data_IF_558492639756
#
_entry.id   IF_558492639756
#
_cell.length_a   1.000
_cell.length_b   1.000
_cell.length_c   1.000
_cell.angle_alpha   90.00
_cell.angle_beta   90.00
_cell.angle_gamma   90.00
#
_symmetry.space_group_name_H-M   'P 1'
#
loop_
_entity.id
_entity.type
_entity.pdbx_description
1 polymer ?
#
# COMPACT_ATOMS: atom_id res chain seq x y z
N UNK A 1 13.57 6.68 -4.61
CA UNK A 1 12.75 6.97 -5.13
C UNK A 1 11.75 7.29 -4.32
N UNK A 2 10.45 7.94 -4.88
CA UNK A 2 9.56 8.09 -4.16
C UNK A 2 8.34 7.81 -4.92
N UNK A 3 7.08 7.61 -3.64
CA UNK A 3 6.40 6.56 -4.41
C UNK A 3 4.99 6.95 -3.83
N UNK A 4 3.98 7.50 -4.68
CA UNK A 4 2.64 7.56 -4.76
C UNK A 4 1.95 6.90 -4.58
N UNK A 5 0.83 5.97 -3.48
CA UNK A 5 0.13 4.67 -3.71
C UNK A 5 -0.93 4.81 -2.61
N UNK A 6 -2.07 3.94 -3.25
CA UNK A 6 -3.25 4.17 -2.72
C UNK A 6 -3.51 2.30 -2.61
N UNK A 7 -4.84 2.11 -1.71
CA UNK A 7 -4.71 0.45 -1.63
C UNK A 7 -6.46 0.60 -1.52
N UNK A 8 -6.96 -0.55 -2.10
CA UNK A 8 -8.05 -0.85 -1.93
C UNK A 8 -7.95 -1.95 -1.35
N UNK A 9 -9.35 -2.09 -0.19
CA UNK A 9 -9.74 -3.10 0.69
C UNK A 9 -11.31 -3.50 0.70
N UNK A 10 -11.61 -4.26 1.56
CA UNK A 10 -12.89 -5.48 1.79
C UNK A 10 -13.77 -4.11 2.71
N UNK A 11 -13.42 -3.75 3.17
CA UNK A 11 -14.09 -2.69 4.15
C UNK A 11 -13.30 -1.92 5.12
N UNK A 12 -13.80 -1.30 5.98
CA UNK A 12 -13.42 -0.15 6.75
C UNK A 12 -12.37 -1.00 8.07
N UNK A 13 -11.64 0.38 8.70
CA UNK A 13 -10.71 -0.20 9.14
C UNK A 13 -10.98 -1.20 10.58
N UNK A 14 -12.20 -0.56 10.42
CA UNK A 14 -12.42 -1.74 12.14
C UNK A 14 -12.84 -3.56 11.48
N UNK A 15 -13.37 -3.54 10.16
CA UNK A 15 -14.12 -4.59 9.53
C UNK A 15 -12.88 -5.10 8.60
N UNK A 16 -12.01 -4.98 7.80
CA UNK A 16 -11.42 -5.07 6.70
C UNK A 16 -10.86 -6.23 6.97
N UNK A 17 -10.43 -7.43 6.20
CA UNK A 17 -9.80 -8.60 6.28
C UNK A 17 -8.80 -9.05 5.15
N UNK A 18 -8.87 -8.12 4.44
CA UNK A 18 -7.87 -8.23 3.23
C UNK A 18 -7.67 -6.95 2.55
N UNK A 19 -6.45 -7.03 1.86
CA UNK A 19 -6.27 -6.22 1.06
C UNK A 19 -6.55 -6.35 -0.59
N UNK A 20 -7.52 -5.64 -1.40
CA UNK A 20 -7.57 -6.35 -2.45
C UNK A 20 -6.65 -5.84 -3.85
N UNK A 21 -6.07 -4.85 -3.68
CA UNK A 21 -5.27 -4.46 -4.70
C UNK A 21 -4.67 -2.99 -3.57
N UNK A 22 -3.19 -2.93 -4.50
CA UNK A 22 -2.28 -2.03 -4.16
C UNK A 22 -1.83 -1.46 -5.11
N UNK A 23 -2.01 -0.15 -5.44
CA UNK A 23 -1.12 0.58 -6.76
C UNK A 23 -0.27 1.43 -6.30
N UNK A 24 0.88 2.06 -6.83
CA UNK A 24 2.12 2.94 -6.50
C UNK A 24 2.33 3.33 -7.88
N UNK A 25 2.70 4.95 -8.19
CA UNK A 25 3.61 5.28 -9.13
C UNK A 25 4.80 5.65 -8.74
N UNK A 26 5.86 5.81 -9.18
CA UNK A 26 6.87 6.43 -9.27
C UNK A 26 6.72 7.82 -9.76
N UNK A 27 6.95 9.02 -8.80
CA UNK A 27 6.67 10.01 -8.85
C UNK A 27 7.64 10.81 -9.78
N UNK A 28 8.85 10.09 -9.90
CA UNK A 28 9.76 10.76 -10.75
C UNK A 28 9.78 10.44 -12.18
N UNK A 29 9.81 9.30 -12.21
CA UNK A 29 9.54 8.29 -13.50
C UNK A 29 8.33 8.35 -14.13
N UNK A 30 7.18 8.46 -13.40
CA UNK A 30 5.85 8.00 -13.93
C UNK A 30 5.33 6.81 -14.12
N UNK A 31 6.19 5.42 -14.03
CA UNK A 31 6.43 4.44 -14.04
C UNK A 31 4.59 3.91 -12.82
N UNK A 32 3.88 2.90 -13.23
CA UNK A 32 2.73 2.53 -12.45
C UNK A 32 3.24 1.03 -11.96
N UNK A 33 3.30 0.73 -10.87
CA UNK A 33 3.06 -0.12 -10.46
C UNK A 33 1.65 -0.96 -9.56
N UNK A 34 0.85 -1.99 -10.35
CA UNK A 34 -0.24 -2.21 -9.50
C UNK A 34 -0.22 -3.98 -9.04
N UNK A 35 -0.69 -4.42 -7.77
CA UNK A 35 -0.47 -5.84 -7.43
C UNK A 35 -1.82 -6.20 -6.90
N UNK A 36 -2.26 -7.17 -7.61
CA UNK A 36 -3.64 -7.71 -7.04
C UNK A 36 -3.46 -8.46 -5.82
N UNK A 37 -4.63 -9.00 -5.40
CA UNK A 37 -4.96 -9.70 -4.09
C UNK A 37 -3.62 -11.02 -3.66
N UNK A 38 -3.57 -11.01 -4.97
CA UNK A 38 -2.16 -12.36 -4.55
C UNK A 38 -1.00 -11.68 -4.36
N UNK A 39 -0.25 -10.59 -4.78
CA UNK A 39 0.56 -9.62 -4.95
C UNK A 39 0.81 -8.48 -4.17
N UNK A 40 0.22 -8.44 -3.42
CA UNK A 40 0.15 -7.66 -2.14
C UNK A 40 1.57 -7.54 -1.61
N UNK A 41 2.00 -8.89 -1.11
CA UNK A 41 3.27 -8.41 -0.09
C UNK A 41 4.90 -8.30 -1.30
N UNK A 42 4.42 -8.23 -2.46
CA UNK A 42 5.39 -7.95 -3.23
C UNK A 42 5.13 -6.20 -3.59
N UNK A 43 4.34 -5.55 -3.11
CA UNK A 43 3.33 -4.34 -3.24
C UNK A 43 4.24 -3.80 -2.31
N UNK A 44 4.11 -4.33 -1.11
CA UNK A 44 4.60 -3.77 0.11
C UNK A 44 6.34 -3.44 0.50
N UNK A 45 6.75 -4.71 -0.53
CA UNK A 45 8.45 -4.91 -0.55
C UNK A 45 8.88 -3.26 -1.11
N UNK A 46 7.68 -3.34 -1.97
CA UNK A 46 8.07 -1.89 -2.77
C UNK A 46 8.01 -0.49 -2.49
N UNK A 47 7.25 -0.87 -1.46
CA UNK A 47 6.95 0.29 -0.19
C UNK A 47 7.56 0.77 0.44
N UNK A 48 8.25 -0.61 0.50
CA UNK A 48 9.59 -0.50 2.03
C UNK A 48 11.17 -0.66 1.55
N UNK A 49 10.96 -0.25 -0.05
CA UNK A 49 12.36 -0.14 -0.66
C UNK A 49 12.02 1.47 -1.14
N UNK A 50 11.09 2.27 -1.02
CA UNK A 50 10.83 3.81 -1.18
C UNK A 50 11.66 4.90 -0.39
N UNK A 51 12.25 5.53 -0.84
CA UNK A 51 12.34 6.76 0.47
C UNK A 51 11.63 7.58 0.59
N UNK A 52 10.51 8.02 0.11
CA UNK A 52 9.43 8.88 0.42
C UNK A 52 7.76 8.09 0.07
N UNK A 53 6.98 8.18 0.99
CA UNK A 53 5.58 7.68 0.37
C UNK A 53 4.78 8.82 0.70
N UNK A 54 3.79 8.73 -0.40
CA UNK A 54 3.23 9.72 -0.13
C UNK A 54 1.38 9.01 -0.77
N UNK A 55 0.10 9.58 -0.20
CA UNK A 55 -0.99 9.13 -0.88
C UNK A 55 -1.91 10.14 0.01
N UNK A 56 -3.00 9.75 0.05
CA UNK A 56 -4.20 9.93 0.86
C UNK A 56 -4.54 9.03 2.14
N UNK A 57 -4.66 10.37 3.11
CA UNK A 57 -5.02 9.51 4.67
C UNK A 57 -3.78 8.44 4.96
N UNK A 58 -2.66 8.18 4.40
CA UNK A 58 -1.66 7.08 4.65
C UNK A 58 -1.63 6.72 6.01
N UNK A 59 -1.33 7.78 7.31
CA UNK A 59 -1.06 7.35 8.22
C UNK A 59 -2.52 7.44 8.69
N UNK A 60 -3.51 7.51 8.90
CA UNK A 60 -4.58 7.24 9.51
C UNK A 60 -5.26 5.93 8.86
N UNK A 61 -5.35 5.56 8.06
CA UNK A 61 -5.67 4.12 6.81
C UNK A 61 -5.05 3.80 6.32
N UNK A 62 -3.91 4.01 5.50
CA UNK A 62 -3.46 3.03 4.85
C UNK A 62 -2.42 2.68 5.45
N UNK A 63 -1.43 2.89 6.54
CA UNK A 63 -0.95 2.36 6.73
C UNK A 63 -1.26 1.53 8.52
N UNK A 64 -2.52 1.85 8.66
CA UNK A 64 -2.70 0.80 9.97
C UNK A 64 -3.63 -0.21 9.26
N UNK A 65 -4.17 0.04 8.21
CA UNK A 65 -4.51 -1.36 7.37
C UNK A 65 -3.66 -2.60 6.88
N UNK A 66 -2.45 -1.62 6.62
CA UNK A 66 -1.66 -3.05 6.10
C UNK A 66 -1.31 -3.09 7.21
N UNK A 67 -0.77 -2.95 8.67
CA UNK A 67 -0.26 -3.53 9.59
C UNK A 67 -1.20 -3.85 10.09
N UNK A 68 -2.52 -4.36 9.96
CA UNK A 68 -3.48 -5.12 10.61
C UNK A 68 -3.86 -6.61 9.40
N UNK A 69 -3.50 -6.59 8.60
CA UNK A 69 -3.24 -7.53 8.10
C UNK A 69 -1.93 -8.33 7.73
N UNK A 70 -0.99 -7.42 7.71
CA UNK A 70 0.53 -7.84 7.84
C UNK A 70 1.43 -7.42 8.95
N UNK A 71 1.09 -7.57 9.90
CA UNK A 71 1.46 -7.26 11.31
C UNK A 71 2.89 -6.87 11.30
N UNK A 72 3.86 -7.94 10.65
CA UNK A 72 5.25 -7.75 10.70
C UNK A 72 5.75 -6.57 9.55
N UNK A 73 4.73 -5.96 8.48
CA UNK A 73 5.29 -4.81 7.85
C UNK A 73 5.66 -3.46 8.51
N UNK A 74 6.41 -2.85 8.77
CA UNK A 74 6.78 -2.10 8.65
C UNK A 74 7.59 -0.38 8.14
#
# INVERSE_FOLDING_TARGET
MRLAFDLETDGLLDTLTKIHCLAAIDMDTGEQHTFGPNDIKAGLKLLKDADELWGHNIISYDFQAIRKIYPQWT
#
